data_IF_722306851597
#
_entry.id   IF_722306851597
#
_cell.length_a   1.000
_cell.length_b   1.000
_cell.length_c   1.000
_cell.angle_alpha   90.00
_cell.angle_beta   90.00
_cell.angle_gamma   90.00
#
_symmetry.space_group_name_H-M   'P 1'
#
loop_
_entity.id
_entity.type
_entity.pdbx_description
1 polymer ?
#
# COMPACT_ATOMS: atom_id res chain seq x y z
N UNK A 1 -18.94 1.56 -10.61
CA UNK A 1 -18.90 1.47 -9.23
C UNK A 1 -17.24 2.45 -9.44
N UNK A 2 -18.20 3.91 -8.62
CA UNK A 2 -16.71 4.91 -8.31
C UNK A 2 -15.37 4.55 -7.59
N UNK A 3 -14.98 4.12 -8.08
CA UNK A 3 -13.54 4.04 -6.67
C UNK A 3 -12.66 5.65 -7.48
N UNK A 4 -12.51 6.04 -6.41
CA UNK A 4 -11.03 7.50 -6.52
C UNK A 4 -10.10 7.13 -5.21
N UNK A 5 -9.07 8.06 -5.19
CA UNK A 5 -8.19 8.30 -4.68
C UNK A 5 -7.97 9.68 -4.36
N UNK A 6 -7.79 10.22 -2.70
CA UNK A 6 -7.20 11.37 -2.42
C UNK A 6 -5.83 11.72 -1.74
N UNK A 7 -5.02 12.22 -1.90
CA UNK A 7 -4.15 12.37 -0.98
C UNK A 7 -4.72 13.30 0.06
N UNK A 8 -4.60 12.96 1.71
CA UNK A 8 -5.18 13.09 2.90
C UNK A 8 -3.63 13.70 3.84
N UNK A 9 -2.24 14.23 2.79
CA UNK A 9 -1.65 14.43 3.81
C UNK A 9 -1.82 15.81 4.65
N UNK A 10 -2.71 17.23 4.24
CA UNK A 10 -3.00 18.18 4.84
C UNK A 10 -4.24 17.87 5.48
N UNK A 11 -5.57 16.60 5.37
CA UNK A 11 -6.30 16.52 6.02
C UNK A 11 -6.84 15.84 7.41
N UNK A 12 -6.56 16.73 8.32
CA UNK A 12 -7.11 16.24 9.47
C UNK A 12 -8.09 15.66 9.67
N UNK A 13 -9.17 15.29 8.76
CA UNK A 13 -10.40 14.44 8.65
C UNK A 13 -10.30 12.93 8.58
N UNK A 14 -9.27 12.59 7.43
CA UNK A 14 -8.82 11.53 6.81
C UNK A 14 -7.32 10.54 7.16
N UNK A 15 -6.83 11.82 8.35
CA UNK A 15 -5.64 11.55 9.54
C UNK A 15 -6.67 10.63 9.79
N UNK A 16 -7.96 11.20 10.90
CA UNK A 16 -8.74 10.52 11.80
C UNK A 16 -8.62 9.22 11.72
N UNK A 17 -9.83 9.44 10.40
CA UNK A 17 -10.49 8.08 9.69
C UNK A 17 -9.32 7.22 9.70
N UNK A 18 -8.29 7.33 9.39
CA UNK A 18 -7.55 5.99 8.84
C UNK A 18 -6.90 5.39 10.16
N UNK A 19 -6.72 6.45 11.53
CA UNK A 19 -6.32 6.22 12.83
C UNK A 19 -7.79 5.45 13.16
N UNK A 20 -9.21 5.65 12.91
CA UNK A 20 -9.95 4.74 13.14
C UNK A 20 -10.21 3.42 13.00
N UNK A 21 -9.40 3.40 11.50
CA UNK A 21 -9.65 2.00 10.77
C UNK A 21 -8.59 1.55 10.85
N UNK A 22 -6.99 1.94 11.78
CA UNK A 22 -5.92 1.39 11.58
C UNK A 22 -6.01 -0.10 12.49
N UNK A 23 -6.63 -0.23 13.38
CA UNK A 23 -6.87 -1.34 14.87
C UNK A 23 -7.76 -2.98 13.81
N UNK A 24 -8.32 -2.54 12.76
CA UNK A 24 -8.91 -3.13 11.47
C UNK A 24 -7.69 -3.80 10.81
N UNK A 25 -7.19 -2.61 10.43
CA UNK A 25 -5.94 -3.51 9.41
C UNK A 25 -4.62 -3.72 9.89
N UNK A 26 -4.46 -3.68 11.06
CA UNK A 26 -3.41 -3.99 12.38
C UNK A 26 -4.02 -5.68 12.77
N UNK A 27 -5.08 -6.26 13.09
CA UNK A 27 -5.84 -7.30 13.08
C UNK A 27 -5.71 -7.95 11.75
N UNK A 28 -6.07 -7.32 10.74
CA UNK A 28 -5.98 -8.33 9.35
C UNK A 28 -4.35 -8.68 9.03
N UNK A 29 -3.83 -8.22 9.70
CA UNK A 29 -2.43 -8.69 9.48
C UNK A 29 -1.64 -9.96 11.01
N UNK A 30 -2.67 -9.43 11.68
CA UNK A 30 -1.59 -10.47 12.89
C UNK A 30 -2.01 -12.02 12.88
N UNK A 31 -3.04 -12.61 11.90
CA UNK A 31 -3.29 -13.79 11.78
C UNK A 31 -1.70 -14.47 10.92
N UNK A 32 -0.70 -13.46 10.13
CA UNK A 32 0.25 -14.23 9.48
C UNK A 32 0.88 -14.01 10.57
N UNK A 33 1.19 -13.85 11.87
CA UNK A 33 2.75 -14.38 13.06
C UNK A 33 3.50 -13.88 12.23
N UNK A 34 4.15 -12.77 11.67
CA UNK A 34 5.12 -11.88 11.08
C UNK A 34 5.78 -11.71 12.21
N UNK A 35 5.71 -11.53 13.46
CA UNK A 35 6.32 -10.66 14.60
C UNK A 35 6.22 -9.90 14.56
N UNK A 36 5.69 -8.88 13.76
CA UNK A 36 5.45 -7.64 13.99
C UNK A 36 4.88 -7.09 15.08
N UNK A 37 3.54 -7.92 15.51
CA UNK A 37 2.63 -7.47 16.05
C UNK A 37 2.68 -7.52 17.39
N UNK A 38 3.52 -8.21 18.39
CA UNK A 38 3.83 -8.19 19.34
C UNK A 38 4.54 -6.70 19.31
N UNK A 39 5.34 -5.93 18.92
CA UNK A 39 5.60 -4.85 19.04
C UNK A 39 5.47 -3.77 18.32
N UNK A 40 4.03 -3.98 17.78
CA UNK A 40 3.23 -2.78 17.42
C UNK A 40 1.88 -2.73 18.06
N UNK A 41 0.78 -3.81 18.33
CA UNK A 41 -0.40 -3.96 19.25
C UNK A 41 -0.67 -3.43 20.34
N UNK A 42 0.48 -3.36 20.99
CA UNK A 42 0.42 -3.17 22.41
C UNK A 42 0.60 -1.48 22.95
N UNK A 43 1.12 -0.53 21.90
CA UNK A 43 1.42 0.86 22.49
C UNK A 43 1.09 1.45 21.77
N UNK A 44 -0.21 2.50 21.96
CA UNK A 44 -1.05 3.27 21.39
C UNK A 44 0.46 4.77 21.23
N UNK A 45 1.38 4.67 21.98
CA UNK A 45 2.75 6.05 21.47
C UNK A 45 2.86 5.86 20.72
N UNK A 46 3.35 4.69 20.37
CA UNK A 46 4.18 3.84 18.94
C UNK A 46 3.06 3.97 17.70
N UNK A 47 2.19 4.14 17.76
CA UNK A 47 1.06 4.23 16.61
C UNK A 47 1.20 5.99 15.96
N UNK A 48 0.85 6.93 17.05
CA UNK A 48 1.01 8.00 17.11
C UNK A 48 2.20 8.75 16.34
N UNK A 49 3.65 7.89 16.35
CA UNK A 49 4.93 7.80 15.95
C UNK A 49 4.66 7.42 14.42
N UNK A 50 4.32 6.45 14.22
CA UNK A 50 4.53 5.75 12.65
C UNK A 50 3.47 6.85 12.34
N UNK A 51 2.10 7.24 12.64
CA UNK A 51 1.38 8.32 12.15
C UNK A 51 1.53 9.98 11.78
N UNK A 52 2.67 10.25 12.82
CA UNK A 52 3.38 11.07 12.47
C UNK A 52 4.55 10.85 11.44
N UNK A 53 5.08 10.36 11.03
CA UNK A 53 6.23 9.84 10.29
C UNK A 53 5.30 10.01 9.05
N UNK A 54 4.52 9.26 8.58
CA UNK A 54 3.29 9.18 7.61
C UNK A 54 3.26 10.43 7.43
N UNK A 55 2.59 11.71 7.97
CA UNK A 55 1.74 12.51 7.78
C UNK A 55 2.76 13.88 7.56
N UNK A 56 3.96 13.54 8.07
CA UNK A 56 4.86 14.90 8.10
C UNK A 56 6.31 14.60 7.48
N UNK A 57 6.56 13.77 6.74
CA UNK A 57 7.56 13.05 5.56
C UNK A 57 7.49 13.32 4.21
N UNK A 58 8.07 14.18 3.52
CA UNK A 58 7.75 14.43 1.68
C UNK A 58 8.05 13.55 1.15
N UNK A 59 8.61 12.35 1.72
CA UNK A 59 8.74 11.09 0.94
C UNK A 59 7.47 10.23 1.16
N UNK A 60 6.95 10.30 1.82
CA UNK A 60 5.48 9.81 2.47
C UNK A 60 3.87 10.53 1.85
N UNK A 61 3.23 9.47 0.95
CA UNK A 61 2.19 9.81 0.37
C UNK A 61 0.86 9.56 0.90
N UNK A 62 0.20 9.83 2.25
CA UNK A 62 -1.00 8.67 2.56
C UNK A 62 -1.76 9.35 1.64
N UNK A 63 -2.94 8.51 1.46
CA UNK A 63 -4.07 8.42 0.76
C UNK A 63 -5.25 7.71 0.99
N UNK A 64 -6.36 8.21 0.78
CA UNK A 64 -7.25 7.36 1.48
C UNK A 64 -8.56 6.66 0.04
N UNK A 65 -8.53 5.69 -0.10
CA UNK A 65 -9.44 5.36 -0.45
C UNK A 65 -11.17 5.26 -0.83
N UNK A 66 -11.32 5.81 -2.03
CA UNK A 66 -13.05 6.32 -1.80
C UNK A 66 -13.97 5.64 -3.03
N UNK A 67 -15.27 4.85 -2.05
CA UNK A 67 -16.45 4.64 -2.82
C UNK A 67 -17.37 5.75 -2.75
N UNK A 68 -17.35 6.69 -3.95
CA UNK A 68 -17.60 7.49 -3.73
C UNK A 68 -17.56 8.61 -2.81
N UNK A 69 -18.28 9.13 -1.75
CA UNK A 69 -17.70 10.07 -1.11
C UNK A 69 -17.34 9.46 0.01
N UNK A 70 -17.28 7.79 0.30
CA UNK A 70 -17.21 7.46 1.44
C UNK A 70 -15.63 6.30 1.49
N UNK A 71 -14.62 6.67 2.21
CA UNK A 71 -13.59 6.14 2.78
C UNK A 71 -13.77 4.95 3.08
N UNK A 72 -12.86 3.79 2.71
CA UNK A 72 -12.95 2.42 2.50
C UNK A 72 -12.11 1.93 2.23
N UNK A 73 -10.57 2.28 2.31
CA UNK A 73 -9.49 1.79 2.48
C UNK A 73 -8.59 2.71 2.70
N UNK A 74 -7.21 2.86 2.75
CA UNK A 74 -5.65 3.83 3.01
C UNK A 74 -4.90 3.18 2.12
N UNK A 75 -4.15 3.60 1.67
CA UNK A 75 -2.37 3.32 1.19
C UNK A 75 -1.37 4.50 1.37
N UNK A 76 -0.15 3.78 2.11
CA UNK A 76 0.81 4.58 2.03
C UNK A 76 1.68 4.36 1.23
N UNK A 77 1.93 5.40 -0.21
CA UNK A 77 3.67 5.38 -1.19
C UNK A 77 4.56 5.96 -0.18
N UNK A 78 5.45 5.34 -0.59
CA UNK A 78 6.70 5.93 0.34
C UNK A 78 7.67 5.80 -1.07
N UNK A 79 8.55 7.00 -0.88
CA UNK A 79 10.30 6.88 -1.79
C UNK A 79 11.00 6.12 -1.16
N UNK A 80 11.70 4.98 -1.79
CA UNK A 80 12.67 4.45 -0.87
C UNK A 80 13.87 5.05 -0.86
N UNK A 81 14.88 5.59 -0.36
CA UNK A 81 15.99 6.10 0.20
C UNK A 81 17.29 5.12 -0.24
N UNK A 82 16.76 3.34 0.15
CA UNK A 82 17.98 2.27 0.15
C UNK A 82 17.44 1.50 -0.37
N UNK A 83 18.57 0.83 -1.74
CA UNK A 83 17.89 0.25 -2.11
C UNK A 83 17.77 -1.11 -1.59
N UNK A 84 17.10 -2.32 -2.54
CA UNK A 84 16.70 -3.33 -1.89
C UNK A 84 17.60 -4.63 -2.88
N UNK A 85 18.95 -4.92 -1.45
CA UNK A 85 19.76 -5.54 -2.33
C UNK A 85 20.00 -5.87 -3.70
N UNK A 86 21.04 -5.22 -4.13
CA UNK A 86 21.68 -5.79 -5.52
C UNK A 86 20.60 -4.68 -6.71
N UNK A 87 19.97 -4.07 -6.73
CA UNK A 87 18.68 -3.65 -7.55
C UNK A 87 18.66 -1.69 -7.39
N UNK A 88 18.29 -1.46 -8.39
CA UNK A 88 18.91 0.26 -8.56
C UNK A 88 17.35 0.25 -7.24
N UNK A 89 17.55 1.79 -6.51
CA UNK A 89 16.62 2.50 -5.68
C UNK A 89 15.00 2.65 -6.36
N UNK A 90 14.16 2.29 -6.24
CA UNK A 90 12.77 2.43 -7.14
C UNK A 90 12.27 3.37 -6.79
N UNK A 91 11.76 4.73 -7.35
CA UNK A 91 10.66 5.71 -7.74
C UNK A 91 9.80 5.78 -6.08
N UNK A 92 8.90 4.81 -6.10
CA UNK A 92 8.11 4.27 -5.41
C UNK A 92 7.88 3.26 -4.83
N UNK A 93 7.34 3.07 -3.76
CA UNK A 93 7.08 1.88 -3.07
C UNK A 93 5.84 1.86 -2.44
N UNK A 94 4.63 0.73 -2.45
CA UNK A 94 3.72 0.86 -1.80
C UNK A 94 4.06 -0.33 -0.45
N UNK A 95 4.09 1.03 0.85
CA UNK A 95 4.57 0.28 1.88
C UNK A 95 3.21 -0.13 2.58
N UNK A 96 2.15 0.65 2.68
CA UNK A 96 0.77 0.10 3.32
C UNK A 96 -0.23 0.38 2.01
N UNK A 97 -1.31 -1.01 1.97
CA UNK A 97 -2.45 -0.84 1.42
C UNK A 97 -3.59 -1.74 2.65
N UNK A 98 -4.65 -1.13 2.24
CA UNK A 98 -6.02 -1.67 3.17
C UNK A 98 -6.90 -1.56 2.53
N UNK A 99 -8.39 -2.23 2.02
CA UNK A 99 -9.58 -2.17 2.07
C UNK A 99 -10.05 -2.94 3.03
N UNK A 100 -11.06 -2.45 4.13
CA UNK A 100 -11.91 -2.46 4.93
C UNK A 100 -12.47 -4.35 4.36
N UNK A 101 -12.69 -5.06 4.71
CA UNK A 101 -12.99 -6.18 4.99
C UNK A 101 -14.72 -6.29 3.99
N UNK A 102 -15.72 -5.65 4.35
CA UNK A 102 -16.72 -5.30 4.16
C UNK A 102 -16.66 -4.78 2.41
N UNK A 103 -15.77 -4.29 2.13
CA UNK A 103 -15.57 -3.75 0.56
C UNK A 103 -14.79 -4.49 -0.17
N UNK A 104 -14.06 -6.00 -0.15
CA UNK A 104 -12.97 -6.87 -0.49
C UNK A 104 -14.30 -7.49 -1.81
N UNK A 105 -13.38 -8.10 -2.36
CA UNK A 105 -13.51 -9.20 -3.23
C UNK A 105 -14.85 -8.98 -4.18
N UNK A 106 -15.09 -7.45 -4.81
CA UNK A 106 -15.62 -6.88 -5.97
C UNK A 106 -14.88 -6.10 -6.59
N UNK A 107 -13.62 -6.25 -6.91
CA UNK A 107 -12.78 -5.21 -7.81
C UNK A 107 -11.72 -4.48 -7.14
N UNK A 108 -12.58 -3.61 -6.18
CA UNK A 108 -12.18 -2.24 -5.25
C UNK A 108 -10.76 -1.97 -5.17
N UNK A 109 -9.80 -3.27 -4.49
CA UNK A 109 -8.74 -3.53 -4.50
C UNK A 109 -8.30 -3.01 -5.92
N UNK A 110 -8.11 -3.72 -6.49
CA UNK A 110 -7.37 -3.78 -7.93
C UNK A 110 -7.39 -2.42 -8.91
N UNK A 111 -8.85 -1.81 -8.51
CA UNK A 111 -9.21 -0.75 -9.12
C UNK A 111 -8.60 0.65 -8.48
N UNK A 112 -8.05 0.62 -7.01
CA UNK A 112 -7.55 1.17 -6.16
C UNK A 112 -5.93 1.27 -6.06
N UNK A 113 -5.73 0.52 -6.48
CA UNK A 113 -4.01 0.47 -6.99
C UNK A 113 -3.54 0.45 -8.35
N UNK A 114 -4.60 0.55 -9.21
CA UNK A 114 -4.21 0.99 -11.09
C UNK A 114 -4.20 2.77 -11.06
N UNK A 115 -5.01 3.30 -9.94
CA UNK A 115 -5.15 4.80 -10.03
C UNK A 115 -3.89 5.38 -9.28
N UNK A 116 -3.50 4.20 -8.13
CA UNK A 116 -2.55 4.85 -7.30
C UNK A 116 -0.73 4.76 -8.19
N UNK A 117 -1.09 3.21 -8.94
CA UNK A 117 0.11 2.88 -10.00
C UNK A 117 -0.05 4.53 -10.82
N UNK A 118 -0.76 4.81 -11.33
CA UNK A 118 -1.12 5.65 -12.62
C UNK A 118 -0.95 7.39 -11.75
N UNK A 119 -1.76 7.41 -10.81
CA UNK A 119 -0.59 8.70 -10.11
C UNK A 119 0.54 9.04 -10.22
N UNK A 120 1.24 8.01 -9.61
CA UNK A 120 2.72 7.86 -9.50
C UNK A 120 4.15 7.34 -10.47
N UNK A 121 4.52 8.39 -11.54
CA UNK A 121 5.09 7.68 -12.49
C UNK A 121 6.22 7.02 -12.43
N UNK A 122 6.16 6.05 -12.65
CA UNK A 122 8.20 5.35 -12.30
C UNK A 122 8.34 4.29 -12.23
N UNK A 123 9.26 3.83 -11.35
CA UNK A 123 10.15 2.67 -11.01
C UNK A 123 9.13 2.19 -9.92
N UNK A 124 8.21 0.96 -9.40
CA UNK A 124 7.87 0.69 -8.63
C UNK A 124 8.28 -0.85 -7.74
N UNK A 125 8.05 -0.87 -6.63
CA UNK A 125 8.01 -1.95 -6.01
C UNK A 125 7.27 -2.48 -4.98
N UNK A 126 7.00 -3.16 -4.43
CA UNK A 126 5.64 -4.09 -3.40
C UNK A 126 6.33 -4.99 -3.07
N UNK A 127 6.61 -5.18 -1.32
CA UNK A 127 7.39 -5.96 -0.65
C UNK A 127 6.30 -6.84 -0.01
N UNK A 128 6.51 -7.74 0.02
CA UNK A 128 5.36 -8.76 0.61
C UNK A 128 6.03 -9.43 1.25
N UNK A 129 5.36 -10.26 2.84
CA UNK A 129 5.69 -11.49 3.66
C UNK A 129 5.16 -12.63 2.84
N UNK A 130 6.51 -14.04 3.23
CA UNK A 130 5.73 -15.28 2.15
C UNK A 130 5.03 -15.72 2.97
N UNK A 131 4.34 -15.57 4.31
CA UNK A 131 3.87 -15.73 4.63
C UNK A 131 1.91 -15.03 5.04
N UNK A 132 2.39 -14.48 3.95
CA UNK A 132 1.16 -13.79 3.36
C UNK A 132 0.57 -14.37 1.92
N UNK A 133 0.27 -15.70 1.92
CA UNK A 133 0.15 -15.99 0.43
C UNK A 133 -1.33 -15.42 -0.18
N UNK A 134 -1.88 -14.70 0.49
CA UNK A 134 -3.33 -14.30 -0.29
C UNK A 134 -2.82 -12.54 -0.78
N UNK A 135 -2.19 -11.78 -0.02
CA UNK A 135 -1.54 -10.55 -0.76
C UNK A 135 -0.59 -10.96 -1.51
N UNK A 136 0.42 -11.62 -2.01
CA UNK A 136 1.21 -11.92 -2.84
C UNK A 136 0.40 -12.66 -4.06
N UNK A 137 -0.56 -13.60 -3.71
CA UNK A 137 -1.71 -13.55 -5.03
C UNK A 137 -2.57 -12.50 -5.60
N UNK A 138 -2.78 -11.80 -4.39
CA UNK A 138 -3.50 -10.86 -5.05
C UNK A 138 -2.91 -9.56 -5.89
N UNK A 139 -1.22 -9.11 -5.67
CA UNK A 139 0.11 -8.55 -6.18
C UNK A 139 -0.24 -9.17 -7.64
N UNK A 140 0.27 -10.57 -7.94
CA UNK A 140 0.05 -11.08 -9.13
C UNK A 140 -1.02 -11.22 -10.01
N UNK A 141 -1.96 -10.60 -9.35
CA UNK A 141 -3.09 -10.85 -10.11
C UNK A 141 -3.08 -9.10 -10.58
N UNK A 142 -3.08 -8.18 -9.90
CA UNK A 142 -3.08 -6.76 -10.34
C UNK A 142 -2.23 -6.69 -11.10
N UNK A 143 -1.08 -6.99 -11.25
CA UNK A 143 0.86 -6.56 -11.84
C UNK A 143 0.15 -7.56 -13.13
N UNK A 144 -0.38 -8.61 -13.62
CA UNK A 144 -0.76 -9.01 -14.62
C UNK A 144 -1.93 -8.16 -15.77
N UNK A 145 -2.41 -8.15 -15.01
CA UNK A 145 -3.52 -6.93 -15.21
C UNK A 145 -3.29 -5.57 -15.51
N UNK A 146 -2.19 -5.11 -15.15
CA UNK A 146 -1.93 -4.18 -15.05
C UNK A 146 -0.89 -3.54 -16.01
N UNK A 147 0.52 -4.11 -16.07
CA UNK A 147 1.75 -4.00 -16.84
C UNK A 147 1.38 -5.00 -17.85
N UNK A 148 0.53 -6.04 -18.10
CA UNK A 148 0.65 -7.30 -19.39
C UNK A 148 1.49 -8.62 -18.70
N UNK A 149 1.80 -8.87 -17.19
CA UNK A 149 2.81 -9.68 -16.81
C UNK A 149 4.21 -8.77 -17.08
N UNK A 150 4.42 -7.31 -17.77
CA UNK A 150 5.94 -6.83 -17.39
C UNK A 150 6.11 -6.21 -16.19
N UNK A 151 6.12 -7.91 -15.19
CA UNK A 151 7.28 -7.18 -13.96
C UNK A 151 7.83 -8.19 -13.20
N UNK A 152 9.03 -8.79 -12.73
CA UNK A 152 9.58 -8.94 -11.63
C UNK A 152 9.12 -9.40 -10.85
N UNK A 153 10.01 -10.88 -9.95
CA UNK A 153 9.34 -10.96 -8.88
C UNK A 153 10.39 -12.22 -8.38
N UNK A 154 11.06 -11.51 -7.08
CA UNK A 154 11.72 -11.85 -6.45
C UNK A 154 11.31 -12.19 -4.99
N UNK A 155 12.16 -13.78 -4.39
CA UNK A 155 11.96 -14.15 -3.05
C UNK A 155 13.08 -14.28 -2.33
N UNK A 156 13.28 -13.14 -0.78
CA UNK A 156 14.64 -13.29 -0.40
C UNK A 156 14.24 -12.91 1.35
N UNK A 157 15.09 -13.57 2.28
CA UNK A 157 15.17 -13.29 3.55
C UNK A 157 13.53 -13.36 3.66
N UNK A 158 12.39 -14.21 3.11
CA UNK A 158 10.89 -14.21 3.77
C UNK A 158 10.33 -13.37 3.83
N UNK A 159 10.50 -12.59 2.56
CA UNK A 159 9.54 -11.42 1.83
C UNK A 159 9.89 -11.97 0.34
N UNK A 160 8.79 -11.21 -0.34
CA UNK A 160 8.56 -11.37 -1.51
C UNK A 160 8.31 -10.20 -2.01
N UNK A 161 9.26 -10.06 -3.29
CA UNK A 161 9.27 -8.29 -3.54
C UNK A 161 9.01 -8.15 -5.30
N UNK A 162 8.30 -7.81 -5.92
CA UNK A 162 7.44 -7.17 -6.97
C UNK A 162 7.84 -6.04 -7.47
N UNK A 163 8.83 -6.04 -8.78
CA UNK A 163 9.24 -4.70 -9.34
C UNK A 163 8.60 -4.42 -10.79
N UNK A 164 8.03 -3.37 -11.59
CA UNK A 164 7.62 -2.64 -12.07
C UNK A 164 7.47 -1.38 -12.63
N UNK A 165 7.35 -1.00 -13.71
CA UNK A 165 7.10 -0.09 -14.31
C UNK A 165 5.98 0.70 -14.35
N UNK A 166 5.40 2.05 -13.77
CA UNK A 166 3.68 2.50 -13.97
C UNK A 166 3.72 2.60 -15.78
N UNK A 167 2.53 2.39 -16.03
CA UNK A 167 2.19 2.56 -17.50
C UNK A 167 2.60 4.62 -17.37
N UNK A 168 3.08 4.71 -18.25
CA UNK A 168 3.63 6.48 -18.39
C UNK A 168 2.18 6.98 -18.46
N UNK A 169 1.89 7.99 -17.95
CA UNK A 169 0.86 9.01 -18.14
C UNK A 169 1.14 9.43 -19.40
N UNK A 170 0.61 8.54 -20.57
CA UNK A 170 0.81 8.86 -21.89
C UNK A 170 -0.80 10.07 -21.67
N UNK A 171 0.24 11.43 -22.12
CA UNK A 171 -0.98 11.93 -22.56
C UNK A 171 -2.22 11.78 -22.68
N UNK A 172 -3.12 12.54 -21.62
CA UNK A 172 -4.73 12.58 -21.96
C UNK A 172 -4.99 13.88 -22.63
#
# INVERSE_FOLDING_TARGET
MLISIRDCRHSAKDRHWIQSVYGEYIDSLADLNTGLFSVIGADTAREDEIFATWFSNDHSHPLVILKGSDPVGFALVTRPRIPTAGEPVANYRLSEFFVRKQHRRVGMGRDAATLIFDRFAGEWEIVEYQRNPGAIAFWRRVLTGYCAGGYTERSRHGEVQQRFKSRSAAAR
#
